data_IF_281464388192
#
_entry.id   IF_281464388192
#
_cell.length_a   1.000
_cell.length_b   1.000
_cell.length_c   1.000
_cell.angle_alpha   90.00
_cell.angle_beta   90.00
_cell.angle_gamma   90.00
#
_symmetry.space_group_name_H-M   'P 1'
#
loop_
_entity.id
_entity.type
_entity.pdbx_description
1 polymer ?
#
# COMPACT_ATOMS: atom_id res chain seq x y z
N UNK A 1 5.73 -14.28 -51.84
CA UNK A 1 4.76 -13.97 -53.14
C UNK A 1 4.55 -12.34 -52.83
N UNK A 2 5.63 -11.63 -53.45
CA UNK A 2 5.45 -9.94 -52.72
C UNK A 2 4.42 -9.31 -54.06
N UNK A 3 2.91 -8.88 -53.39
CA UNK A 3 2.15 -7.85 -53.99
C UNK A 3 2.68 -6.57 -54.41
N UNK A 4 2.85 -5.45 -55.67
CA UNK A 4 3.10 -4.70 -55.27
C UNK A 4 1.92 -3.61 -55.22
N UNK A 5 1.88 -2.97 -54.34
CA UNK A 5 0.75 -2.13 -53.72
C UNK A 5 1.10 -0.71 -54.49
N UNK A 6 0.67 -0.23 -54.94
CA UNK A 6 0.22 0.86 -55.55
C UNK A 6 0.15 2.41 -54.91
N UNK A 7 1.05 2.94 -54.96
CA UNK A 7 0.96 4.21 -53.90
C UNK A 7 0.13 5.41 -54.51
N UNK A 8 -1.40 5.18 -54.30
CA UNK A 8 -2.03 6.19 -55.10
C UNK A 8 -2.38 6.96 -53.32
N UNK A 9 -2.37 7.71 -52.83
CA UNK A 9 -3.12 9.03 -51.67
C UNK A 9 -3.77 8.16 -50.66
N UNK A 10 -3.37 7.10 -50.09
CA UNK A 10 -4.10 6.44 -48.72
C UNK A 10 -3.54 7.54 -47.53
N UNK A 11 -4.41 8.33 -47.09
CA UNK A 11 -3.93 8.19 -45.60
C UNK A 11 -3.04 7.52 -44.79
N UNK A 12 -2.37 7.82 -44.14
CA UNK A 12 -1.04 6.84 -43.73
C UNK A 12 -2.16 5.51 -42.84
N UNK A 13 -3.00 5.67 -42.28
CA UNK A 13 -3.69 5.31 -41.15
C UNK A 13 -4.69 4.28 -41.51
N UNK A 14 -5.24 4.33 -42.87
CA UNK A 14 -6.15 3.52 -43.60
C UNK A 14 -5.14 2.39 -44.20
N UNK A 15 -3.79 2.06 -44.51
CA UNK A 15 -3.46 1.60 -45.29
C UNK A 15 -2.67 0.32 -43.84
N UNK A 16 -2.54 0.75 -42.92
CA UNK A 16 -2.21 0.23 -41.50
C UNK A 16 -3.34 -0.84 -41.12
N UNK A 17 -4.38 -0.39 -41.03
CA UNK A 17 -5.41 -0.75 -40.61
C UNK A 17 -6.23 -2.18 -41.08
N UNK A 18 -6.00 -1.92 -42.77
CA UNK A 18 -6.21 -3.04 -43.75
C UNK A 18 -5.29 -4.10 -43.46
N UNK A 19 -3.87 -3.39 -43.41
CA UNK A 19 -3.02 -4.51 -43.19
C UNK A 19 -3.03 -5.31 -42.24
N UNK A 20 -3.22 -4.56 -40.95
CA UNK A 20 -3.68 -5.33 -39.25
C UNK A 20 -4.63 -6.04 -39.79
N UNK A 21 -6.00 -6.09 -40.38
CA UNK A 21 -7.32 -6.93 -40.31
C UNK A 21 -6.41 -8.44 -41.64
N UNK A 22 -6.30 -8.28 -42.40
CA UNK A 22 -5.83 -9.11 -43.72
C UNK A 22 -4.50 -9.64 -42.61
N UNK A 23 -4.00 -9.53 -41.83
CA UNK A 23 -2.69 -10.30 -41.17
C UNK A 23 -3.05 -10.77 -40.07
N UNK A 24 -4.49 -10.31 -39.62
CA UNK A 24 -4.17 -10.69 -37.71
C UNK A 24 -5.67 -12.30 -38.63
N UNK A 25 -5.98 -12.38 -39.45
CA UNK A 25 -6.68 -13.50 -39.98
C UNK A 25 -6.01 -14.90 -40.88
N UNK A 26 -4.77 -14.54 -40.56
CA UNK A 26 -3.54 -15.16 -41.05
C UNK A 26 -3.10 -16.50 -40.62
N UNK A 27 -3.06 -17.82 -40.68
CA UNK A 27 -2.98 -18.86 -40.00
C UNK A 27 -1.42 -18.82 -39.87
N UNK A 28 -0.47 -18.04 -40.06
CA UNK A 28 0.69 -18.22 -39.74
C UNK A 28 1.01 -16.93 -38.36
N UNK A 29 1.44 -17.46 -37.26
CA UNK A 29 1.27 -16.81 -35.63
C UNK A 29 2.50 -15.38 -36.47
N UNK A 30 3.79 -15.62 -36.73
CA UNK A 30 4.19 -15.10 -36.84
C UNK A 30 4.18 -13.36 -37.63
N UNK A 31 3.31 -13.98 -38.84
CA UNK A 31 2.54 -12.79 -39.53
C UNK A 31 1.46 -11.59 -38.58
N UNK A 32 0.47 -12.95 -37.63
CA UNK A 32 0.14 -11.87 -36.90
C UNK A 32 0.56 -10.86 -35.34
N UNK A 33 2.13 -11.69 -34.89
CA UNK A 33 2.52 -10.74 -33.66
C UNK A 33 3.15 -9.43 -34.66
N UNK A 34 3.54 -9.57 -35.83
CA UNK A 34 4.31 -8.50 -36.63
C UNK A 34 2.91 -7.69 -37.24
N UNK A 35 1.84 -8.31 -37.48
CA UNK A 35 1.02 -7.34 -37.61
C UNK A 35 0.28 -6.32 -36.34
N UNK A 36 0.58 -6.80 -35.23
CA UNK A 36 0.01 -6.58 -33.95
C UNK A 36 1.09 -5.28 -33.48
N UNK A 37 2.66 -6.20 -33.66
CA UNK A 37 3.59 -4.70 -33.53
C UNK A 37 3.66 -3.77 -34.19
N UNK A 38 3.48 -3.89 -35.29
CA UNK A 38 3.28 -2.57 -36.49
C UNK A 38 2.05 -1.77 -36.13
N UNK A 39 1.17 -2.47 -35.34
CA UNK A 39 -0.33 -1.72 -35.28
C UNK A 39 -0.14 -0.75 -34.20
N UNK A 40 0.36 -1.72 -32.99
CA UNK A 40 0.65 -0.68 -32.08
C UNK A 40 1.95 0.15 -31.60
N UNK A 41 2.82 0.73 -32.55
CA UNK A 41 3.85 1.06 -33.11
C UNK A 41 3.49 2.48 -33.67
N UNK A 42 2.52 2.38 -34.66
CA UNK A 42 1.89 3.39 -35.24
C UNK A 42 1.03 3.84 -34.38
N UNK A 43 0.03 3.35 -33.74
CA UNK A 43 -0.74 4.26 -32.50
C UNK A 43 -0.32 4.78 -31.77
N UNK A 44 1.29 4.13 -31.51
CA UNK A 44 1.68 4.59 -29.96
C UNK A 44 2.11 6.24 -30.49
N UNK A 45 2.73 6.23 -31.58
CA UNK A 45 3.13 7.50 -31.88
C UNK A 45 2.02 8.16 -32.70
N UNK A 46 1.17 8.09 -33.14
CA UNK A 46 -0.04 9.04 -33.91
C UNK A 46 -1.28 9.34 -32.84
N UNK A 47 -1.45 8.64 -31.83
CA UNK A 47 -2.46 9.35 -30.73
C UNK A 47 -4.11 9.03 -30.89
N UNK A 48 -4.68 8.42 -31.42
CA UNK A 48 -6.00 8.33 -31.81
C UNK A 48 -6.65 7.23 -30.63
N UNK A 49 -7.38 8.14 -30.19
CA UNK A 49 -8.51 7.52 -28.97
C UNK A 49 -8.96 6.19 -29.21
N UNK A 50 -9.80 6.09 -30.52
CA UNK A 50 -10.56 4.81 -30.97
C UNK A 50 -9.64 3.39 -31.84
N UNK A 51 -8.07 3.38 -31.27
CA UNK A 51 -6.93 2.73 -32.30
C UNK A 51 -7.72 1.85 -31.20
N UNK A 52 -7.48 1.16 -30.05
CA UNK A 52 -7.82 0.35 -29.14
C UNK A 52 -8.91 -0.38 -29.65
N UNK A 53 -10.36 0.25 -29.38
CA UNK A 53 -11.26 -0.73 -29.87
C UNK A 53 -11.61 -1.58 -31.26
N UNK A 54 -10.55 -0.29 -31.74
CA UNK A 54 -10.16 -1.46 -33.36
C UNK A 54 -9.67 -2.67 -32.92
N UNK A 55 -8.28 -2.40 -32.29
CA UNK A 55 -7.24 -3.33 -32.02
C UNK A 55 -7.73 -4.70 -31.60
N UNK A 56 -9.01 -4.86 -30.11
CA UNK A 56 -9.42 -5.54 -29.72
C UNK A 56 -10.59 -6.34 -30.65
N UNK A 57 -11.11 -5.59 -31.61
CA UNK A 57 -12.10 -6.05 -32.51
C UNK A 57 -11.62 -7.31 -33.18
N UNK A 58 -10.56 -6.63 -33.90
CA UNK A 58 -9.80 -7.54 -34.90
C UNK A 58 -8.58 -7.94 -34.06
N UNK A 59 -8.42 -8.46 -33.19
CA UNK A 59 -7.25 -9.42 -32.06
C UNK A 59 -7.06 -10.78 -32.45
N UNK A 60 -5.78 -10.88 -33.36
CA UNK A 60 -5.66 -12.33 -33.76
C UNK A 60 -6.49 -13.34 -32.79
N UNK A 61 -6.94 -14.44 -33.43
CA UNK A 61 -7.42 -15.36 -32.36
C UNK A 61 -6.51 -16.05 -32.34
N UNK A 62 -5.50 -16.79 -33.11
CA UNK A 62 -4.17 -17.43 -32.59
C UNK A 62 -3.08 -17.21 -32.01
N UNK A 63 -2.84 -15.73 -31.75
CA UNK A 63 -1.98 -14.70 -31.01
C UNK A 63 -2.62 -14.99 -29.38
N UNK A 64 -3.71 -14.76 -29.83
CA UNK A 64 -4.91 -14.90 -28.23
C UNK A 64 -4.72 -16.02 -27.42
N UNK A 65 -4.72 -17.45 -28.17
CA UNK A 65 -4.65 -18.76 -27.84
C UNK A 65 -3.06 -19.03 -27.50
N UNK A 66 -2.33 -18.42 -28.39
CA UNK A 66 -0.18 -18.67 -27.27
C UNK A 66 -0.77 -18.22 -26.31
N UNK A 67 -1.03 -17.17 -26.25
CA UNK A 67 -1.33 -15.96 -25.01
C UNK A 67 -1.62 -16.77 -23.45
N UNK A 68 -2.78 -17.10 -23.89
CA UNK A 68 -3.31 -17.86 -23.10
C UNK A 68 -3.18 -19.42 -22.66
N UNK A 69 -2.23 -19.64 -23.80
CA UNK A 69 -1.27 -21.31 -23.27
C UNK A 69 -0.05 -20.63 -22.46
N UNK A 70 0.42 -19.56 -23.38
CA UNK A 70 1.66 -19.38 -21.97
C UNK A 70 1.46 -18.67 -21.08
N UNK A 71 0.10 -18.37 -20.12
CA UNK A 71 -0.49 -18.04 -19.27
C UNK A 71 -0.32 -19.90 -18.28
N UNK A 72 -0.70 -20.34 -19.12
CA UNK A 72 -0.88 -21.89 -18.24
C UNK A 72 0.47 -22.59 -18.07
N UNK A 73 1.01 -22.45 -19.39
CA UNK A 73 2.10 -23.51 -18.92
C UNK A 73 3.45 -22.75 -19.81
N UNK A 74 4.11 -21.96 -18.88
CA UNK A 74 5.11 -21.14 -19.34
C UNK A 74 6.53 -21.56 -20.12
N UNK A 75 6.76 -23.21 -19.77
CA UNK A 75 8.13 -24.33 -20.38
C UNK A 75 7.96 -24.44 -22.07
N UNK A 76 7.15 -24.59 -22.18
CA UNK A 76 6.33 -25.63 -23.15
C UNK A 76 6.34 -24.76 -24.76
N UNK A 77 6.54 -23.39 -24.58
CA UNK A 77 5.69 -22.50 -25.77
C UNK A 77 7.18 -22.53 -26.46
N UNK A 78 7.17 -22.60 -27.67
CA UNK A 78 8.06 -21.90 -29.09
C UNK A 78 8.18 -20.72 -29.37
N UNK A 79 9.04 -20.05 -29.21
CA UNK A 79 9.55 -18.25 -29.21
C UNK A 79 8.64 -17.88 -27.95
N UNK A 80 8.99 -18.45 -26.75
CA UNK A 80 7.93 -17.97 -25.50
C UNK A 80 8.60 -16.18 -25.38
N UNK A 81 10.28 -16.28 -25.30
CA UNK A 81 10.28 -14.72 -24.69
C UNK A 81 9.85 -13.78 -26.13
N UNK A 82 9.67 -14.01 -27.51
CA UNK A 82 9.30 -12.88 -28.35
C UNK A 82 8.11 -12.76 -27.80
N UNK A 83 6.88 -13.27 -28.13
CA UNK A 83 5.40 -13.55 -27.29
C UNK A 83 5.36 -12.83 -26.45
N UNK A 84 5.75 -13.27 -25.60
CA UNK A 84 6.32 -12.76 -23.88
C UNK A 84 6.64 -11.50 -23.73
N UNK A 85 7.39 -10.43 -24.93
CA UNK A 85 7.47 -9.39 -25.40
C UNK A 85 6.81 -8.53 -25.46
N UNK A 86 6.44 -9.65 -26.75
CA UNK A 86 4.89 -8.95 -26.85
C UNK A 86 4.12 -8.92 -26.51
N UNK A 87 3.50 -9.23 -25.68
CA UNK A 87 2.28 -9.48 -24.85
C UNK A 87 2.56 -8.05 -23.66
N UNK A 88 3.72 -7.94 -23.65
CA UNK A 88 4.17 -6.39 -22.58
C UNK A 88 4.09 -5.13 -23.14
N UNK A 89 4.06 -5.10 -24.87
CA UNK A 89 3.68 -4.48 -25.43
C UNK A 89 2.35 -4.04 -25.60
N UNK A 90 1.76 -5.05 -25.81
CA UNK A 90 0.05 -5.04 -25.49
C UNK A 90 -0.65 -4.51 -24.34
N UNK A 91 -0.43 -5.00 -23.55
CA UNK A 91 -0.76 -4.79 -22.09
C UNK A 91 -1.07 -3.40 -22.33
N UNK A 92 0.28 -2.35 -22.51
CA UNK A 92 0.28 -1.03 -22.05
C UNK A 92 -0.43 -0.44 -22.74
N UNK A 93 -0.56 -0.58 -24.48
CA UNK A 93 -1.33 -0.26 -25.48
C UNK A 93 -2.86 -0.18 -24.85
N UNK A 94 -3.23 -1.63 -24.63
CA UNK A 94 -4.61 -1.96 -24.23
C UNK A 94 -5.19 -0.57 -22.91
N UNK A 95 -4.21 -0.11 -22.38
CA UNK A 95 -4.39 0.47 -21.16
C UNK A 95 -4.28 2.06 -21.04
N UNK A 96 -3.24 2.07 -22.09
CA UNK A 96 -3.05 3.61 -22.03
C UNK A 96 -4.14 4.88 -22.30
N UNK A 97 -5.27 4.52 -21.98
CA UNK A 97 -6.25 5.36 -21.89
C UNK A 97 -7.27 4.84 -21.24
N UNK A 98 -8.51 5.18 -20.56
CA UNK A 98 -9.85 5.28 -19.68
C UNK A 98 -10.34 4.93 -21.65
N UNK A 99 -11.12 3.55 -21.49
CA UNK A 99 -12.37 3.14 -22.50
C UNK A 99 -12.74 2.22 -22.16
N UNK A 100 -14.43 2.42 -21.19
CA UNK A 100 -15.40 1.77 -21.47
C UNK A 100 -15.73 0.37 -21.95
N UNK A 101 -15.60 0.67 -23.63
CA UNK A 101 -16.32 -0.70 -24.13
C UNK A 101 -14.98 -1.94 -24.53
N UNK A 102 -13.71 -1.21 -24.31
CA UNK A 102 -12.31 -1.82 -24.30
C UNK A 102 -12.15 -2.60 -22.58
N UNK A 103 -13.12 -2.23 -21.71
CA UNK A 103 -12.86 -2.61 -20.33
C UNK A 103 -14.17 -3.40 -20.12
N UNK A 104 -15.13 -3.80 -20.54
CA UNK A 104 -16.63 -3.97 -20.89
C UNK A 104 -16.11 -5.24 -21.72
N UNK A 105 -15.40 -5.84 -22.93
CA UNK A 105 -14.78 -6.75 -23.64
C UNK A 105 -14.17 -7.50 -22.97
N UNK A 106 -14.67 -9.07 -23.02
CA UNK A 106 -14.47 -10.49 -22.48
C UNK A 106 -13.33 -10.17 -22.87
N UNK A 107 -12.89 -10.63 -23.97
CA UNK A 107 -11.13 -10.74 -24.16
C UNK A 107 -10.08 -9.66 -23.67
N UNK A 108 -10.82 -8.40 -23.19
CA UNK A 108 -9.82 -6.99 -22.70
C UNK A 108 -9.45 -8.07 -21.14
N UNK A 109 -10.95 -8.73 -20.29
CA UNK A 109 -10.62 -9.23 -19.42
C UNK A 109 -9.53 -10.23 -19.27
N UNK A 110 -9.65 -11.00 -19.69
CA UNK A 110 -8.93 -12.44 -20.15
C UNK A 110 -7.24 -11.92 -20.44
N UNK A 111 -7.27 -10.71 -20.93
CA UNK A 111 -5.79 -10.64 -20.94
C UNK A 111 -4.95 -10.13 -19.71
N UNK A 112 -6.06 -9.35 -18.96
CA UNK A 112 -5.78 -8.89 -17.52
C UNK A 112 -5.12 -10.21 -16.52
N UNK A 113 -6.02 -11.14 -16.68
CA UNK A 113 -5.83 -12.60 -16.07
C UNK A 113 -4.88 -13.23 -16.11
N UNK A 114 -4.65 -13.52 -17.77
CA UNK A 114 -3.51 -13.78 -18.23
C UNK A 114 -1.89 -12.54 -18.34
N UNK A 115 -1.93 -11.80 -18.13
CA UNK A 115 -0.93 -10.67 -17.48
C UNK A 115 -0.78 -11.01 -16.23
N UNK A 116 -1.61 -11.05 -15.09
CA UNK A 116 -0.99 -11.82 -13.81
C UNK A 116 -0.79 -12.85 -13.56
N UNK A 117 -1.13 -14.04 -14.71
CA UNK A 117 -0.70 -15.49 -14.42
C UNK A 117 1.16 -15.45 -15.26
N UNK A 118 1.44 -14.25 -15.94
CA UNK A 118 2.57 -14.45 -16.23
C UNK A 118 3.31 -13.43 -15.35
N UNK A 119 3.00 -12.72 -14.77
CA UNK A 119 4.08 -11.57 -14.13
C UNK A 119 4.44 -12.63 -12.68
N UNK A 120 3.39 -13.41 -12.31
CA UNK A 120 3.90 -14.66 -11.26
C UNK A 120 5.28 -15.86 -11.34
N UNK A 121 5.13 -15.71 -12.94
CA UNK A 121 7.01 -15.93 -13.07
C UNK A 121 7.86 -15.72 -12.70
N UNK A 122 9.05 -16.15 -12.75
CA UNK A 122 10.06 -15.57 -11.98
C UNK A 122 11.22 -15.19 -12.32
N UNK A 123 10.68 -15.34 -13.98
CA UNK A 123 11.47 -14.16 -15.06
C UNK A 123 11.40 -13.48 -15.21
N UNK A 124 11.75 -12.60 -14.81
CA UNK A 124 11.79 -10.95 -15.53
C UNK A 124 12.55 -10.58 -16.65
N UNK A 125 11.36 -10.08 -17.27
CA UNK A 125 11.80 -8.98 -18.61
C UNK A 125 12.45 -7.77 -18.17
N UNK A 126 13.56 -7.66 -19.02
CA UNK A 126 13.92 -6.22 -19.19
C UNK A 126 12.90 -5.40 -19.97
N UNK A 127 12.49 -4.25 -19.39
CA UNK A 127 11.39 -3.67 -20.25
C UNK A 127 12.06 -1.74 -19.68
N UNK A 128 11.88 -1.20 -20.89
CA UNK A 128 12.66 -0.03 -20.26
C UNK A 128 11.41 1.45 -20.07
N UNK A 129 10.72 1.17 -20.13
CA UNK A 129 9.28 1.68 -19.69
C UNK A 129 8.38 1.72 -19.02
N UNK A 130 9.24 1.62 -18.21
CA UNK A 130 7.96 1.44 -16.26
C UNK A 130 7.05 2.52 -15.94
N UNK A 131 7.44 3.56 -16.64
CA UNK A 131 6.28 4.15 -16.33
C UNK A 131 5.38 4.42 -17.23
N UNK A 132 5.25 3.96 -18.28
CA UNK A 132 3.94 3.70 -19.08
C UNK A 132 3.26 2.74 -18.65
N UNK A 133 4.31 2.10 -18.46
CA UNK A 133 3.62 0.21 -17.77
C UNK A 133 2.51 0.94 -16.47
N UNK A 134 3.61 1.60 -15.17
CA UNK A 134 2.59 1.86 -14.34
C UNK A 134 0.92 2.77 -14.54
N UNK A 135 1.39 3.79 -15.40
CA UNK A 135 0.03 4.67 -16.15
C UNK A 135 -0.86 3.36 -16.38
N UNK A 136 -0.54 2.75 -17.43
CA UNK A 136 -1.54 1.56 -17.85
C UNK A 136 -2.37 0.55 -16.69
N UNK A 137 -1.45 0.65 -16.23
CA UNK A 137 -2.55 -0.49 -14.47
C UNK A 137 -3.14 0.82 -14.01
N UNK A 138 -3.15 1.73 -14.22
CA UNK A 138 -3.65 2.50 -12.82
C UNK A 138 -4.86 2.96 -13.91
N UNK A 139 -4.68 2.64 -15.51
CA UNK A 139 -5.96 2.80 -16.14
C UNK A 139 -6.90 1.89 -16.15
N UNK A 140 -6.32 0.56 -15.85
CA UNK A 140 -6.40 -0.90 -15.94
C UNK A 140 -7.37 -1.41 -15.03
N UNK A 141 -7.09 -0.51 -13.40
CA UNK A 141 -7.63 -0.52 -12.48
C UNK A 141 -9.38 0.26 -12.04
N UNK A 142 -9.08 1.25 -13.13
CA UNK A 142 -10.49 2.27 -12.84
C UNK A 142 -11.37 1.07 -13.16
N UNK A 143 -11.38 0.57 -13.95
CA UNK A 143 -12.27 -0.63 -14.11
C UNK A 143 -12.20 -1.94 -12.94
N UNK A 144 -13.58 -2.05 -12.17
CA UNK A 144 -13.59 -2.49 -10.86
C UNK A 144 -13.17 -3.83 -11.28
N UNK A 145 -13.65 -4.60 -12.27
CA UNK A 145 -13.69 -6.04 -12.19
C UNK A 145 -11.99 -6.08 -12.32
N UNK A 146 -11.18 -5.70 -12.67
CA UNK A 146 -9.60 -5.61 -13.21
C UNK A 146 -9.30 -5.54 -11.79
N UNK A 147 -9.42 -4.42 -11.07
CA UNK A 147 -8.77 -3.94 -9.65
C UNK A 147 -9.35 -5.31 -8.79
N UNK A 148 -10.64 -5.43 -9.10
CA UNK A 148 -10.86 -6.79 -8.13
C UNK A 148 -9.45 -8.13 -8.19
N UNK A 149 -9.39 -8.53 -10.07
CA UNK A 149 -8.29 -9.37 -9.92
C UNK A 149 -7.32 -8.91 -9.63
N UNK A 150 -6.89 -7.87 -9.70
CA UNK A 150 -4.92 -7.68 -8.94
C UNK A 150 -5.12 -7.43 -7.50
N UNK A 151 -6.24 -7.13 -7.10
CA UNK A 151 -6.55 -7.91 -5.12
C UNK A 151 -6.30 -8.97 -4.94
N UNK A 152 -7.03 -10.09 -5.51
CA UNK A 152 -7.51 -11.64 -5.30
C UNK A 152 -6.04 -12.41 -5.64
N UNK A 153 -5.41 -11.83 -7.09
CA UNK A 153 -4.10 -12.32 -7.58
C UNK A 153 -2.73 -11.78 -7.32
N UNK A 154 -2.74 -10.85 -6.10
CA UNK A 154 -2.01 -10.14 -5.15
C UNK A 154 -1.06 -9.74 -6.43
N UNK A 155 -1.62 -8.78 -7.38
CA UNK A 155 -1.20 -8.42 -9.02
C UNK A 155 0.00 -7.67 -8.89
N UNK A 156 -0.03 -6.88 -7.84
CA UNK A 156 1.37 -5.57 -7.85
C UNK A 156 2.27 -6.25 -6.81
N UNK A 157 1.89 -7.27 -5.85
CA UNK A 157 3.34 -7.98 -5.47
C UNK A 157 3.78 -8.77 -6.20
N UNK A 158 3.25 -9.20 -7.47
CA UNK A 158 3.74 -9.95 -8.25
C UNK A 158 4.64 -8.89 -9.38
N UNK A 159 4.03 -8.08 -9.64
CA UNK A 159 4.94 -6.53 -10.23
C UNK A 159 6.18 -5.89 -9.68
N UNK A 160 5.72 -5.95 -8.03
CA UNK A 160 7.28 -5.32 -7.52
C UNK A 160 7.68 -6.38 -7.95
N UNK A 161 7.79 -7.70 -7.74
CA UNK A 161 8.73 -8.65 -7.51
C UNK A 161 9.44 -9.40 -9.05
N UNK A 162 8.71 -9.02 -10.10
CA UNK A 162 8.74 -9.08 -11.44
C UNK A 162 9.79 -8.09 -12.22
N UNK A 163 9.17 -6.73 -11.49
CA UNK A 163 10.43 -5.72 -11.96
C UNK A 163 11.29 -5.03 -11.02
N UNK A 164 11.58 -5.83 -9.28
CA UNK A 164 11.98 -5.54 -8.83
C UNK A 164 13.98 -4.97 -9.35
N UNK A 165 14.09 -5.20 -10.46
CA UNK A 165 15.77 -4.95 -10.78
C UNK A 165 15.14 -2.89 -11.63
N UNK A 166 14.51 -3.16 -11.85
CA UNK A 166 13.70 -1.73 -13.31
C UNK A 166 13.22 -0.60 -12.34
N UNK A 167 12.25 -1.37 -11.49
CA UNK A 167 11.46 -0.58 -10.70
C UNK A 167 12.02 -0.25 -9.45
N UNK A 168 12.81 0.75 -9.24
CA UNK A 168 13.31 1.19 -7.92
C UNK A 168 11.75 1.98 -7.09
N UNK A 169 11.86 1.43 -5.79
CA UNK A 169 10.62 1.70 -5.06
C UNK A 169 10.32 2.77 -5.55
N UNK A 170 9.80 3.71 -6.61
CA UNK A 170 9.05 5.05 -6.86
C UNK A 170 7.82 5.31 -6.19
N UNK A 171 7.86 6.66 -5.99
CA UNK A 171 6.69 7.42 -5.12
C UNK A 171 5.77 7.02 -6.41
N UNK A 172 5.46 6.97 -7.15
CA UNK A 172 4.32 6.20 -8.38
C UNK A 172 4.14 4.69 -7.91
N UNK A 173 5.42 4.26 -7.77
CA UNK A 173 4.11 2.73 -7.91
C UNK A 173 3.78 2.82 -6.45
N UNK A 174 4.48 3.41 -5.26
CA UNK A 174 3.51 3.43 -4.17
C UNK A 174 2.23 4.33 -3.85
N UNK A 175 1.92 5.00 -4.90
CA UNK A 175 0.59 5.93 -4.95
C UNK A 175 -0.22 4.94 -5.47
N UNK A 176 0.03 4.06 -6.82
CA UNK A 176 -0.73 3.21 -7.56
C UNK A 176 -1.07 2.13 -6.55
N UNK A 177 0.02 1.78 -5.92
CA UNK A 177 -0.24 0.97 -4.82
C UNK A 177 -1.58 1.18 -3.60
N UNK A 178 -1.41 2.42 -3.65
CA UNK A 178 -2.26 2.75 -2.41
C UNK A 178 -3.92 3.38 -3.19
N UNK A 179 -3.71 3.65 -4.30
CA UNK A 179 -4.90 3.69 -5.04
C UNK A 179 -5.74 2.09 -5.71
N UNK A 180 -4.63 0.88 -5.55
CA UNK A 180 -5.64 -0.67 -6.02
C UNK A 180 -6.33 -0.64 -4.42
N UNK A 181 -5.68 -0.50 -3.24
CA UNK A 181 -5.83 -1.30 -1.77
C UNK A 181 -6.87 0.25 -0.87
N UNK A 182 -7.18 1.36 -1.89
CA UNK A 182 -7.73 2.16 -1.24
C UNK A 182 -9.58 2.34 -1.68
N UNK A 183 -9.93 1.02 -1.02
CA UNK A 183 -11.43 0.28 -1.41
C UNK A 183 -12.37 0.72 0.13
N UNK A 184 -13.39 1.49 -0.85
CA UNK A 184 -14.67 1.30 0.53
C UNK A 184 -15.13 0.22 0.91
N UNK A 185 -15.64 0.63 2.16
CA UNK A 185 -16.58 -0.40 3.28
C UNK A 185 -17.24 -1.32 2.53
N UNK A 186 -18.01 -0.69 1.54
CA UNK A 186 -19.17 -1.00 -0.11
C UNK A 186 -18.57 -1.91 -0.62
N UNK A 187 -17.41 -2.10 -1.00
CA UNK A 187 -16.55 -3.15 -1.36
C UNK A 187 -16.15 -4.41 -0.62
N UNK A 188 -16.27 -4.57 0.15
CA UNK A 188 -15.70 -5.69 1.08
C UNK A 188 -16.39 -6.63 0.75
N UNK A 189 -18.03 -7.25 0.24
CA UNK A 189 -18.26 -8.14 -0.19
C UNK A 189 -18.28 -9.12 -1.23
N UNK A 190 -17.30 -8.24 -2.12
CA UNK A 190 -17.10 -8.68 -3.02
C UNK A 190 -15.35 -9.59 -3.43
N UNK A 191 -14.79 -8.78 -2.11
CA UNK A 191 -13.95 -9.63 -1.71
C UNK A 191 -13.85 -11.04 -1.06
N UNK A 192 -12.74 -12.01 -1.53
CA UNK A 192 -12.59 -13.49 -1.09
C UNK A 192 -11.57 -13.53 0.15
N UNK A 193 -12.05 -13.68 1.35
CA UNK A 193 -11.23 -13.71 2.45
C UNK A 193 -10.66 -14.77 2.64
N UNK A 194 -10.52 -15.83 2.19
CA UNK A 194 -9.09 -17.03 1.85
C UNK A 194 -8.10 -16.23 0.78
N UNK A 195 -8.72 -15.39 -0.17
CA UNK A 195 -7.44 -14.73 -1.07
C UNK A 195 -7.04 -13.49 -0.50
N UNK A 196 -7.84 -12.95 0.04
CA UNK A 196 -7.16 -12.14 1.13
C UNK A 196 -6.08 -12.62 2.41
N UNK A 197 -6.33 -13.67 2.68
CA UNK A 197 -5.46 -14.31 3.23
C UNK A 197 -4.48 -15.03 2.66
N UNK A 198 -4.67 -15.60 1.64
CA UNK A 198 -3.03 -15.55 0.88
C UNK A 198 -2.27 -14.99 0.35
N UNK A 199 -2.89 -13.51 -0.20
CA UNK A 199 -1.95 -12.95 -0.23
C UNK A 199 -1.16 -12.61 0.93
N UNK A 200 -1.83 -12.34 2.24
CA UNK A 200 -0.96 -11.44 3.37
C UNK A 200 0.14 -12.43 3.95
N UNK A 201 -0.12 -13.72 3.53
CA UNK A 201 0.74 -15.32 3.66
C UNK A 201 2.14 -14.68 2.01
N UNK A 202 1.78 -14.94 1.65
CA UNK A 202 2.76 -14.59 0.38
C UNK A 202 3.89 -13.39 0.52
N UNK A 203 3.46 -12.50 0.85
CA UNK A 203 3.79 -11.16 1.12
C UNK A 203 4.66 -11.30 2.49
N UNK A 204 3.92 -11.59 3.58
CA UNK A 204 4.37 -11.70 4.71
C UNK A 204 5.77 -13.03 4.25
N UNK A 205 5.69 -14.20 4.35
CA UNK A 205 6.69 -15.07 3.64
C UNK A 205 7.87 -14.35 2.99
N UNK A 206 8.18 -13.18 2.04
CA UNK A 206 8.80 -12.56 1.42
C UNK A 206 9.26 -11.44 2.41
N UNK A 207 8.49 -11.03 3.03
CA UNK A 207 8.91 -10.25 3.92
C UNK A 207 10.04 -10.86 4.46
N UNK A 208 9.74 -11.58 5.53
CA UNK A 208 11.01 -12.89 6.39
C UNK A 208 12.06 -13.19 5.33
N UNK A 209 11.96 -13.81 3.96
CA UNK A 209 12.81 -14.28 3.20
C UNK A 209 13.94 -13.42 2.64
N UNK A 210 13.38 -12.16 2.01
CA UNK A 210 14.12 -10.98 1.76
C UNK A 210 13.70 -10.39 2.65
N UNK A 211 14.05 -9.57 3.60
CA UNK A 211 13.51 -8.24 4.49
C UNK A 211 13.87 -7.04 3.83
N UNK A 212 13.68 -6.73 2.15
CA UNK A 212 13.97 -5.60 1.62
C UNK A 212 12.35 -4.42 2.33
N UNK A 213 13.16 -3.09 2.39
CA UNK A 213 12.02 -2.23 2.92
C UNK A 213 10.83 -2.05 1.79
N UNK A 214 11.04 -2.37 0.44
CA UNK A 214 9.76 -2.07 0.09
C UNK A 214 8.69 -3.09 -0.05
N UNK A 215 8.95 -4.33 0.34
CA UNK A 215 7.80 -5.74 0.61
C UNK A 215 7.59 -4.95 1.93
N UNK A 216 8.12 -4.64 3.18
CA UNK A 216 7.69 -4.12 4.00
C UNK A 216 6.02 -2.85 4.10
N UNK A 217 6.82 -1.77 3.26
CA UNK A 217 5.85 -0.89 3.04
C UNK A 217 4.82 -1.84 2.42
N UNK A 218 4.93 -2.02 1.22
CA UNK A 218 3.89 -3.04 0.58
C UNK A 218 2.97 -3.76 1.53
N UNK A 219 3.43 -4.18 2.59
CA UNK A 219 2.49 -5.23 3.36
C UNK A 219 1.62 -4.20 4.71
N UNK A 220 2.34 -3.16 4.67
CA UNK A 220 1.74 -1.84 5.54
C UNK A 220 0.77 -1.57 4.90
N UNK A 221 0.77 -1.42 3.49
CA UNK A 221 -0.29 -0.72 2.75
C UNK A 221 -1.45 -1.96 2.43
N UNK A 222 -1.02 -2.92 1.96
CA UNK A 222 -1.81 -4.07 1.79
C UNK A 222 -2.89 -4.52 3.29
N UNK A 223 -2.28 -3.92 4.23
CA UNK A 223 -2.71 -4.65 5.70
C UNK A 223 -3.75 -3.47 6.31
N UNK A 224 -3.30 -2.24 5.73
CA UNK A 224 -4.71 -1.09 6.03
C UNK A 224 -5.68 -1.18 5.29
N UNK A 225 -5.38 -1.74 3.84
CA UNK A 225 -6.82 -2.21 3.52
C UNK A 225 -7.24 -3.47 4.12
N UNK A 226 -7.06 -4.40 4.50
CA UNK A 226 -7.51 -5.59 5.25
C UNK A 226 -7.98 -4.89 6.17
N UNK A 227 -7.23 -4.13 7.48
CA UNK A 227 -7.72 -3.11 8.90
C UNK A 227 -9.00 -2.33 8.53
N UNK A 228 -8.98 -1.57 7.50
CA UNK A 228 -10.17 -0.56 7.04
C UNK A 228 -11.75 -1.08 6.72
N UNK A 229 -11.27 -2.39 5.73
CA UNK A 229 -12.32 -3.42 5.60
C UNK A 229 -13.14 -4.67 6.63
N UNK A 230 -12.45 -4.15 7.89
CA UNK A 230 -12.82 -5.36 8.76
C UNK A 230 -12.04 -7.05 8.63
N UNK A 231 -11.40 -7.13 7.90
CA UNK A 231 -11.25 -8.45 7.32
C UNK A 231 -10.40 -8.86 8.29
N UNK A 232 -9.35 -8.86 9.56
CA UNK A 232 -8.83 -9.35 10.19
C UNK A 232 -9.70 -10.24 11.23
N UNK A 233 -11.34 -10.13 11.29
CA UNK A 233 -11.67 -11.26 11.92
C UNK A 233 -12.18 -12.31 11.26
N UNK A 234 -11.67 -12.40 10.01
CA UNK A 234 -12.27 -13.10 8.77
C UNK A 234 -10.85 -14.49 8.41
N UNK A 235 -9.96 -13.52 8.52
CA UNK A 235 -8.33 -14.13 8.11
C UNK A 235 -7.43 -14.54 9.27
N UNK A 236 -6.88 -15.36 9.08
CA UNK A 236 -6.07 -15.43 10.22
C UNK A 236 -4.22 -15.39 9.90
N UNK A 237 -3.65 -14.80 10.59
CA UNK A 237 -2.25 -14.45 10.54
C UNK A 237 -1.49 -14.33 11.51
N UNK A 238 -0.13 -14.39 11.26
CA UNK A 238 0.79 -15.02 12.05
C UNK A 238 0.79 -13.68 12.95
N UNK A 239 0.61 -13.14 13.80
CA UNK A 239 0.61 -11.66 14.62
C UNK A 239 2.14 -11.54 14.87
N UNK A 240 2.62 -12.73 15.16
CA UNK A 240 4.18 -12.29 15.93
C UNK A 240 5.22 -12.06 14.82
N UNK A 241 4.96 -12.86 13.66
CA UNK A 241 5.62 -12.80 12.37
C UNK A 241 5.73 -11.28 11.63
N UNK A 242 4.05 -10.93 11.96
CA UNK A 242 4.10 -9.62 11.77
C UNK A 242 4.57 -8.78 12.41
N UNK A 243 4.66 -8.73 13.54
CA UNK A 243 5.10 -7.63 14.29
C UNK A 243 6.49 -7.93 14.30
N UNK A 244 7.14 -8.91 14.19
CA UNK A 244 8.84 -8.78 13.49
C UNK A 244 8.61 -8.22 12.43
N UNK A 245 8.48 -7.97 11.47
CA UNK A 245 8.02 -7.53 10.05
C UNK A 245 8.39 -5.82 10.75
N UNK A 246 6.82 -5.68 11.29
CA UNK A 246 7.25 -3.93 11.26
C UNK A 246 8.04 -3.56 12.57
N UNK A 247 9.11 -4.42 13.35
CA UNK A 247 10.11 -4.05 14.10
C UNK A 247 10.55 -4.01 13.09
N UNK A 248 11.42 -4.73 12.21
CA UNK A 248 12.55 -4.45 11.28
C UNK A 248 12.30 -3.54 10.58
N UNK A 249 10.72 -3.18 10.07
CA UNK A 249 10.67 -1.63 9.12
C UNK A 249 10.92 -0.69 10.00
N UNK A 250 10.48 -0.65 11.21
CA UNK A 250 10.52 0.82 11.96
C UNK A 250 11.99 0.65 12.02
N UNK A 251 12.66 -0.16 12.06
CA UNK A 251 14.60 -0.30 12.67
C UNK A 251 14.82 0.72 11.39
N UNK A 252 14.46 0.29 10.11
CA UNK A 252 15.06 0.74 8.86
C UNK A 252 14.68 2.54 9.30
N UNK A 253 13.42 2.63 9.01
CA UNK A 253 13.28 3.79 9.45
C UNK A 253 14.03 4.66 10.36
N UNK A 254 14.18 4.46 11.16
CA UNK A 254 15.00 5.31 12.52
C UNK A 254 16.20 5.56 11.93
N UNK A 255 16.79 5.21 11.04
CA UNK A 255 18.23 5.40 10.61
C UNK A 255 18.05 6.28 9.53
N UNK A 256 17.10 6.34 9.15
CA UNK A 256 16.77 7.84 7.69
C UNK A 256 15.97 8.97 8.30
N UNK A 257 15.65 8.90 9.57
CA UNK A 257 14.62 10.07 9.90
C UNK A 257 13.44 11.03 9.53
N UNK A 258 13.02 10.59 8.01
CA UNK A 258 12.22 10.50 7.72
C UNK A 258 10.89 10.29 7.77
N UNK A 259 9.92 10.65 8.39
CA UNK A 259 8.62 9.71 8.82
C UNK A 259 7.50 9.98 7.47
N UNK A 260 7.82 8.55 7.22
CA UNK A 260 6.44 8.32 5.84
C UNK A 260 5.13 8.61 6.23
N UNK A 261 3.91 8.80 5.80
CA UNK A 261 2.73 8.95 6.18
C UNK A 261 2.40 7.46 6.65
N UNK A 262 2.86 6.13 6.04
CA UNK A 262 2.08 5.13 6.56
C UNK A 262 2.25 4.05 7.79
N UNK A 263 2.86 4.91 8.43
CA UNK A 263 3.44 5.17 9.78
C UNK A 263 1.80 5.14 10.80
N UNK A 264 1.28 5.92 10.03
CA UNK A 264 -0.40 5.97 10.68
C UNK A 264 -1.07 4.51 10.18
N UNK A 265 -0.43 4.00 9.69
CA UNK A 265 -1.58 2.69 9.28
C UNK A 265 -1.03 1.66 10.24
N UNK A 266 0.11 1.56 10.22
CA UNK A 266 0.87 0.38 11.04
C UNK A 266 0.56 0.66 12.50
N UNK A 267 0.46 1.75 13.03
CA UNK A 267 -0.14 2.07 14.36
C UNK A 267 -1.90 1.67 14.43
N UNK A 268 -2.68 1.89 13.28
CA UNK A 268 -4.06 1.52 12.97
C UNK A 268 -3.68 -0.03 13.54
N UNK A 269 -2.68 -0.78 12.42
CA UNK A 269 -2.97 -2.44 12.07
C UNK A 269 -2.92 -2.66 13.64
N UNK A 270 -1.64 -2.56 14.47
CA UNK A 270 -1.62 -3.02 15.66
C UNK A 270 -2.18 -2.76 16.43
N UNK A 271 -2.98 -1.33 16.91
CA UNK A 271 -3.53 -1.33 17.46
C UNK A 271 -5.27 -1.99 17.11
N UNK A 272 -5.37 -2.35 15.94
CA UNK A 272 -6.26 -3.74 15.34
C UNK A 272 -6.05 -4.64 16.27
N UNK A 273 -4.73 -5.50 16.25
CA UNK A 273 -4.42 -6.66 16.68
C UNK A 273 -4.36 -6.84 18.05
N UNK A 274 -4.75 -5.68 18.96
CA UNK A 274 -3.94 -5.52 20.28
C UNK A 274 -5.40 -5.63 20.90
N UNK A 275 -6.57 -5.59 19.75
CA UNK A 275 -7.84 -5.50 20.49
C UNK A 275 -8.84 -6.45 19.85
N UNK A 276 -8.71 -7.05 18.83
CA UNK A 276 -8.73 -8.29 17.90
C UNK A 276 -9.29 -9.46 18.45
N UNK A 277 -10.35 -9.84 18.23
CA UNK A 277 -10.47 -11.36 18.81
C UNK A 277 -9.48 -12.61 18.15
N UNK A 278 -9.51 -12.45 16.96
CA UNK A 278 -8.93 -13.75 16.15
C UNK A 278 -7.76 -13.86 16.30
N UNK A 279 -7.09 -11.93 15.51
CA UNK A 279 -5.22 -12.31 15.21
C UNK A 279 -5.37 -11.18 17.05
N UNK A 280 -4.61 -11.83 17.74
CA UNK A 280 -4.46 -11.25 18.98
C UNK A 280 -2.92 -10.78 19.17
N UNK A 281 -2.19 -9.83 19.11
CA UNK A 281 -1.05 -9.38 19.70
C UNK A 281 -0.56 -9.72 21.02
N UNK A 282 0.05 -10.91 21.35
CA UNK A 282 0.23 -10.21 22.97
C UNK A 282 1.58 -9.33 23.58
N UNK A 283 1.91 -8.51 24.30
CA UNK A 283 2.88 -7.73 24.51
C UNK A 283 3.54 -8.70 25.86
N UNK A 284 4.57 -9.77 25.34
CA UNK A 284 4.93 -10.63 26.44
C UNK A 284 6.33 -9.86 26.91
N UNK A 285 7.18 -9.50 26.03
CA UNK A 285 8.41 -8.75 26.04
C UNK A 285 8.72 -7.53 26.43
N UNK A 286 9.40 -6.87 26.87
CA UNK A 286 9.71 -5.42 26.92
C UNK A 286 10.50 -4.69 25.50
N UNK A 287 10.71 -5.61 24.74
CA UNK A 287 11.07 -5.22 23.59
C UNK A 287 9.63 -5.06 22.43
N UNK A 288 9.07 -5.54 22.54
CA UNK A 288 7.79 -5.96 21.88
C UNK A 288 6.68 -4.44 22.07
N UNK A 289 7.01 -4.12 24.13
CA UNK A 289 6.58 -3.16 24.42
C UNK A 289 6.93 -2.12 23.90
N UNK A 290 8.48 -1.92 24.14
CA UNK A 290 9.46 -0.67 23.43
C UNK A 290 8.90 -0.35 21.97
N UNK A 291 8.95 -0.95 21.37
CA UNK A 291 8.63 -1.41 19.65
C UNK A 291 7.40 -0.50 19.36
N UNK A 292 6.45 -1.01 20.24
CA UNK A 292 5.34 -0.44 19.73
C UNK A 292 4.34 0.55 20.15
N UNK A 293 5.64 1.15 21.61
CA UNK A 293 5.68 2.64 22.41
C UNK A 293 6.31 3.43 21.08
N UNK A 294 7.28 2.87 20.15
CA UNK A 294 8.12 4.27 19.37
C UNK A 294 7.07 4.53 18.01
N UNK A 295 6.34 3.32 17.56
CA UNK A 295 5.14 3.25 16.39
C UNK A 295 3.92 4.17 16.69
N UNK A 296 3.48 3.93 18.58
CA UNK A 296 2.68 4.60 18.70
C UNK A 296 3.16 6.33 18.86
N UNK A 297 3.88 6.37 19.36
CA UNK A 297 4.51 7.69 19.83
C UNK A 297 4.96 8.88 18.39
N UNK A 298 5.51 7.58 17.33
CA UNK A 298 5.42 8.70 16.07
C UNK A 298 4.19 8.77 15.62
N UNK A 299 3.14 8.28 15.53
CA UNK A 299 1.89 8.40 15.37
C UNK A 299 1.11 9.53 16.01
N UNK A 300 0.86 9.51 17.14
CA UNK A 300 0.52 10.61 18.36
C UNK A 300 1.20 12.00 17.78
N UNK A 301 2.15 11.60 17.80
CA UNK A 301 3.36 13.24 17.35
C UNK A 301 2.43 13.50 16.07
N UNK A 302 2.43 12.87 14.64
CA UNK A 302 2.12 13.26 13.82
C UNK A 302 0.76 13.73 13.78
N UNK A 303 -0.51 13.50 14.44
CA UNK A 303 -1.23 13.47 14.62
C UNK A 303 -1.77 14.79 15.73
N UNK A 304 -0.68 15.07 16.53
CA UNK A 304 -0.81 16.35 17.58
C UNK A 304 -0.34 17.43 16.51
N UNK A 305 0.12 17.33 15.98
CA UNK A 305 0.79 18.74 14.56
C UNK A 305 -0.17 19.18 13.51
N UNK A 306 -1.10 17.95 13.62
CA UNK A 306 -2.09 18.02 12.19
C UNK A 306 -3.39 18.69 13.75
N UNK A 307 -3.57 18.53 14.37
CA UNK A 307 -5.07 18.76 15.22
C UNK A 307 -4.47 20.40 15.98
N UNK A 308 -3.60 21.17 15.79
CA UNK A 308 -3.34 22.55 16.52
C UNK A 308 -4.29 23.45 16.73
N UNK A 309 -5.25 22.72 16.13
CA UNK A 309 -6.34 24.30 16.36
C UNK A 309 -7.92 23.53 16.81
N UNK A 310 -7.67 22.01 17.09
CA UNK A 310 -9.25 20.94 17.03
C UNK A 310 -8.57 20.47 18.38
N UNK A 311 -10.28 20.09 19.53
CA UNK A 311 -10.31 19.57 20.34
C UNK A 311 -9.51 18.06 19.76
N UNK A 312 -8.81 17.83 21.18
CA UNK A 312 -7.86 16.69 20.89
C UNK A 312 -9.29 15.76 21.53
N UNK A 313 -9.77 14.84 21.02
CA UNK A 313 -10.66 13.82 21.16
C UNK A 313 -10.10 12.31 21.33
N UNK A 314 -10.20 11.74 22.54
CA UNK A 314 -9.35 10.31 22.61
C UNK A 314 -10.02 9.46 22.78
N UNK A 315 -9.77 8.61 21.96
CA UNK A 315 -10.49 7.63 21.13
C UNK A 315 -10.55 6.74 21.99
N UNK A 316 -10.93 5.46 21.90
CA UNK A 316 -10.43 3.76 22.96
C UNK A 316 -9.04 3.66 22.28
N UNK A 317 -8.99 3.71 20.93
CA UNK A 317 -7.93 3.44 20.09
C UNK A 317 -6.20 4.27 20.90
N UNK A 318 -6.80 5.34 20.99
CA UNK A 318 -5.89 6.57 21.42
C UNK A 318 -5.38 6.36 23.07
N UNK A 319 -6.47 6.39 23.74
CA UNK A 319 -6.50 5.64 25.20
C UNK A 319 -5.13 4.10 25.01
N UNK A 320 -5.50 3.42 24.54
CA UNK A 320 -4.53 2.39 24.49
C UNK A 320 -3.38 2.47 24.04
N UNK A 321 -3.14 3.33 22.67
CA UNK A 321 -1.64 4.07 22.34
C UNK A 321 -1.19 4.73 23.68
N UNK A 322 -1.97 5.35 24.45
CA UNK A 322 -1.68 6.33 25.62
C UNK A 322 -1.18 5.44 26.68
N UNK A 323 -1.84 4.00 26.92
CA UNK A 323 -1.29 3.17 28.23
C UNK A 323 -0.01 2.25 27.51
N UNK A 324 0.16 1.72 26.40
CA UNK A 324 1.30 1.39 26.43
C UNK A 324 2.33 2.24 26.01
N UNK A 325 2.62 3.69 25.66
CA UNK A 325 3.62 4.38 26.05
C UNK A 325 3.80 5.01 27.70
N UNK A 326 2.62 4.67 28.62
CA UNK A 326 2.74 4.97 29.83
C UNK A 326 3.49 3.63 30.81
N UNK A 327 3.48 2.10 30.51
CA UNK A 327 3.37 1.02 30.94
C UNK A 327 5.32 0.96 30.28
N UNK A 328 5.29 1.62 28.94
CA UNK A 328 6.95 1.69 28.49
C UNK A 328 7.48 2.51 29.37
N UNK A 329 7.01 3.58 29.98
CA UNK A 329 7.79 4.53 30.34
C UNK A 329 8.03 4.11 31.94
N UNK A 330 7.19 3.13 32.44
CA UNK A 330 7.47 2.61 33.81
C UNK A 330 8.84 1.39 33.72
N UNK A 331 8.15 0.66 32.18
CA UNK A 331 9.41 -0.35 32.27
C UNK A 331 10.80 0.45 31.68
N UNK A 332 10.78 1.10 31.21
CA UNK A 332 12.34 1.78 30.74
C UNK A 332 13.70 2.03 31.68
N UNK A 333 13.11 2.21 32.77
CA UNK A 333 14.44 2.53 33.94
C UNK A 333 14.72 0.98 34.26
N UNK A 334 13.89 -0.59 34.55
CA UNK A 334 14.24 -1.56 34.58
C UNK A 334 14.95 -2.04 33.65
N UNK A 335 14.58 -1.92 32.30
CA UNK A 335 15.63 -2.38 31.34
C UNK A 335 16.62 -2.01 30.90
N UNK A 336 17.29 -2.70 30.33
CA UNK A 336 18.76 -2.21 29.88
C UNK A 336 18.51 -0.81 29.15
N UNK A 337 18.84 0.34 29.63
CA UNK A 337 18.71 1.88 28.97
C UNK A 337 19.49 2.30 27.97
N UNK A 338 20.76 0.90 27.71
CA UNK A 338 21.70 1.20 26.55
C UNK A 338 20.96 0.80 25.57
N UNK A 339 20.13 0.02 25.19
CA UNK A 339 19.51 -0.43 24.32
C UNK A 339 18.74 -0.03 23.44
N UNK A 340 17.86 0.83 24.27
CA UNK A 340 16.66 1.37 23.94
C UNK A 340 16.84 3.18 23.77
N UNK A 341 17.94 3.52 23.62
CA UNK A 341 18.13 4.63 23.94
C UNK A 341 17.75 6.19 22.73
N UNK A 342 17.35 5.23 21.65
CA UNK A 342 16.63 5.77 20.78
C UNK A 342 15.39 5.86 20.61
N UNK A 343 14.62 5.13 21.62
CA UNK A 343 13.14 5.72 22.39
C UNK A 343 12.83 6.93 23.06
N UNK A 344 13.94 7.11 23.84
CA UNK A 344 13.97 8.37 24.65
C UNK A 344 13.98 9.63 23.52
N UNK A 345 14.59 9.38 22.81
CA UNK A 345 14.40 10.65 21.24
C UNK A 345 12.87 11.15 20.54
N UNK A 346 12.67 9.79 20.64
CA UNK A 346 11.29 9.79 19.74
C UNK A 346 10.34 10.18 21.17
N UNK A 347 10.35 9.51 22.68
CA UNK A 347 9.15 10.35 23.74
C UNK A 347 9.53 11.48 23.77
N UNK A 348 10.82 12.08 23.74
CA UNK A 348 11.02 13.66 23.93
C UNK A 348 10.78 14.42 22.57
N UNK A 349 10.28 13.96 21.47
CA UNK A 349 9.50 14.42 19.82
C UNK A 349 8.31 14.25 20.49
N UNK A 350 7.34 13.77 20.94
CA UNK A 350 6.29 13.60 21.58
C UNK A 350 6.06 14.06 22.36
N UNK A 351 6.47 14.50 23.53
CA UNK A 351 6.70 15.42 24.74
C UNK A 351 6.15 16.82 24.20
N UNK A 352 7.69 17.48 23.20
CA UNK A 352 7.37 18.40 22.70
C UNK A 352 6.17 19.22 21.41
N UNK A 353 5.53 17.87 20.98
CA UNK A 353 4.51 18.01 20.35
C UNK A 353 2.84 18.38 21.37
N UNK A 354 3.08 17.36 22.34
CA UNK A 354 1.94 17.75 23.62
C UNK A 354 1.90 18.91 23.89
N UNK A 355 3.49 19.86 24.16
CA UNK A 355 3.38 20.85 24.84
C UNK A 355 3.30 21.81 23.90
N UNK A 356 3.58 21.94 22.71
CA UNK A 356 2.74 22.82 21.02
C UNK A 356 1.40 22.57 21.32
N UNK A 357 0.81 21.65 21.63
CA UNK A 357 -0.86 20.94 21.56
C UNK A 357 -1.51 22.28 22.75
N UNK A 358 -1.19 21.88 23.80
CA UNK A 358 -1.88 22.39 25.27
C UNK A 358 -0.82 24.26 25.34
N UNK A 359 -0.09 24.45 23.98
CA UNK A 359 -0.24 26.27 24.03
C UNK A 359 -0.97 26.70 23.21
N UNK A 360 -2.02 25.52 22.59
CA UNK A 360 -2.30 26.54 21.33
C UNK A 360 -4.12 26.32 21.81
N UNK A 361 -4.26 24.70 22.36
CA UNK A 361 -5.71 24.50 22.55
C UNK A 361 -5.85 24.07 24.01
N UNK A 362 -6.76 24.71 24.56
CA UNK A 362 -7.44 24.37 26.18
C UNK A 362 -8.07 22.47 26.06
N UNK A 363 -7.25 22.06 27.06
CA UNK A 363 -8.10 20.72 27.30
C UNK A 363 -9.13 20.44 28.18
N UNK A 364 -9.78 21.53 28.64
CA UNK A 364 -10.30 22.24 29.63
C UNK A 364 -12.35 21.20 29.10
N UNK A 365 -12.32 20.96 27.69
CA UNK A 365 -13.10 20.45 26.89
C UNK A 365 -13.30 18.17 27.09
N UNK A 366 -11.89 18.18 27.37
CA UNK A 366 -11.60 16.64 27.55
C UNK A 366 -12.10 15.80 28.82
N UNK A 367 -12.51 14.88 28.97
CA UNK A 367 -13.02 14.59 30.77
C UNK A 367 -11.91 14.08 31.57
N UNK A 368 -12.02 14.64 32.83
CA UNK A 368 -10.90 14.75 33.66
C UNK A 368 -9.88 13.14 33.71
N UNK A 369 -10.23 11.91 33.19
CA UNK A 369 -9.79 10.80 33.47
C UNK A 369 -8.39 11.00 32.41
N UNK A 370 -9.14 11.26 31.21
CA UNK A 370 -8.56 11.25 29.94
C UNK A 370 -7.69 12.46 30.20
N UNK A 371 -7.77 13.60 30.79
CA UNK A 371 -6.64 14.48 31.42
C UNK A 371 -5.62 14.12 31.39
N UNK A 372 -5.67 13.29 32.66
CA UNK A 372 -4.86 12.84 33.51
C UNK A 372 -4.44 11.55 32.95
N UNK A 373 -4.44 10.46 32.08
CA UNK A 373 -3.90 9.98 31.56
C UNK A 373 -2.80 10.95 30.84
N UNK A 374 -3.37 11.51 29.54
CA UNK A 374 -2.17 12.53 28.50
C UNK A 374 -1.04 13.03 29.31
N UNK A 375 -1.52 13.69 30.79
CA UNK A 375 -1.06 13.99 31.65
C UNK A 375 -0.02 13.11 32.23
N UNK A 376 -0.14 11.92 32.49
CA UNK A 376 0.54 10.96 33.31
C UNK A 376 1.89 10.94 31.86
N UNK A 377 1.67 10.09 30.52
CA UNK A 377 2.33 10.44 29.66
C UNK A 377 3.09 11.54 29.59
N UNK A 378 2.92 12.89 29.46
CA UNK A 378 3.82 14.02 28.76
C UNK A 378 4.55 14.03 30.20
N UNK A 379 4.35 14.21 31.82
CA UNK A 379 5.13 14.38 32.70
C UNK A 379 6.32 13.50 32.53
N UNK A 380 5.98 11.69 32.31
CA UNK A 380 7.14 11.18 32.56
C UNK A 380 7.97 10.98 31.68
N UNK A 381 7.55 11.42 30.20
CA UNK A 381 8.55 11.78 29.22
C UNK A 381 10.03 11.88 29.55
N UNK A 382 10.96 11.31 29.37
CA UNK A 382 12.12 11.79 29.54
C UNK A 382 12.80 12.88 29.10
N UNK A 383 12.24 14.44 29.34
CA UNK A 383 12.69 15.98 28.82
C UNK A 383 14.19 16.15 29.61
N UNK A 384 14.79 15.46 30.06
CA UNK A 384 16.11 15.57 30.84
C UNK A 384 16.32 17.44 31.18
N UNK A 385 15.83 18.34 30.10
CA UNK A 385 16.26 19.24 30.83
C UNK A 385 15.36 20.89 30.45
N UNK A 386 14.27 20.55 30.22
CA UNK A 386 13.39 21.38 29.89
C UNK A 386 12.29 21.93 30.94
N UNK A 387 12.08 21.17 32.06
CA UNK A 387 11.23 21.02 33.15
C UNK A 387 11.10 22.51 33.98
N UNK A 388 10.84 23.58 33.48
CA UNK A 388 10.62 25.20 34.41
C UNK A 388 8.95 24.97 34.81
N UNK A 389 8.63 24.84 35.87
CA UNK A 389 7.47 24.78 36.40
C UNK A 389 6.56 26.06 36.12
N UNK A 390 7.01 27.02 35.50
CA UNK A 390 6.67 28.28 35.33
C UNK A 390 5.72 28.04 33.69
N UNK A 391 6.62 27.08 32.78
CA UNK A 391 5.70 27.28 31.54
C UNK A 391 4.91 25.72 31.45
N UNK A 392 4.63 25.42 32.73
CA UNK A 392 2.93 24.23 33.03
C UNK A 392 2.13 24.76 33.97
N UNK A 393 2.53 25.88 34.84
CA UNK A 393 1.55 26.34 35.59
C UNK A 393 0.43 26.67 35.18
N UNK A 394 0.12 27.22 33.97
CA UNK A 394 -1.28 27.04 33.63
C UNK A 394 -1.85 26.17 33.03
N UNK A 395 -1.21 25.02 32.87
CA UNK A 395 -1.64 23.83 32.18
C UNK A 395 -2.26 22.51 33.26
N UNK A 396 -1.26 23.00 34.49
CA UNK A 396 -1.93 22.37 35.68
C UNK A 396 -3.00 22.82 36.75
N UNK A 397 -3.16 24.18 36.60
CA UNK A 397 -3.88 24.98 37.42
C UNK A 397 -4.82 24.96 36.90
N UNK A 398 -4.94 24.64 36.19
CA UNK A 398 -6.24 23.85 34.67
C UNK A 398 -7.07 22.53 35.29
N UNK A 399 -6.17 21.66 35.41
CA UNK A 399 -6.08 20.66 35.67
C UNK A 399 -6.95 20.52 37.33
N UNK A 400 -6.13 21.14 38.16
CA UNK A 400 -5.82 21.31 39.63
C UNK A 400 -7.41 21.42 39.86
N UNK A 401 -8.05 22.41 39.33
CA UNK A 401 -8.87 23.41 39.81
C UNK A 401 -10.19 22.39 39.10
N UNK A 402 -10.15 21.93 38.12
CA UNK A 402 -11.11 20.74 37.33
C UNK A 402 -11.43 19.56 38.41
N UNK A 403 -10.05 19.16 39.08
CA UNK A 403 -10.07 18.04 40.12
C UNK A 403 -10.80 18.63 41.61
N UNK A 404 -10.47 19.51 42.14
CA UNK A 404 -11.29 20.52 43.01
C UNK A 404 -12.54 20.78 42.48
N UNK A 405 -12.81 21.32 41.76
CA UNK A 405 -14.45 21.17 41.18
C UNK A 405 -15.28 20.31 40.99
N UNK A 406 -14.76 19.02 40.41
CA UNK A 406 -15.14 17.59 39.87
C UNK A 406 -15.90 16.89 41.37
N UNK A 407 -17.34 16.65 42.15
CA UNK A 407 -17.48 16.33 42.95
C UNK A 407 -17.39 14.93 42.83
N UNK A 408 -16.77 14.12 42.05
CA UNK A 408 -16.15 12.73 41.97
C UNK A 408 -14.79 12.71 42.76
N UNK A 409 -14.42 13.46 42.36
CA UNK A 409 -12.32 13.78 42.91
C UNK A 409 -12.26 14.62 44.57
N UNK A 410 -13.61 15.42 44.73
CA UNK A 410 -13.88 16.23 45.51
C UNK A 410 -13.35 15.70 47.20
N UNK A 411 -13.58 14.65 47.27
CA UNK A 411 -13.58 13.58 48.78
C UNK A 411 -12.12 12.44 48.44
N UNK A 412 -11.17 13.29 47.56
CA UNK A 412 -9.90 11.67 47.20
C UNK A 412 -8.93 12.75 47.74
N UNK A 413 -8.57 13.99 48.23
CA UNK A 413 -7.88 14.98 47.95
C UNK A 413 -7.68 16.29 49.76
#
# INVERSE_FOLDING_TARGET
MNLPIKSDELEPGSSIKEYYIKCSESDNLSIQMEAADKLISYFTNNGQKNDVEFFITHFPNKLYEEFRLMSCEPRNVESYQEKRYLFFKIFPFLFRTYNQKVFENEKTCNIVDMFLKLIKTQEPIYYSNTMLFNISIEFCITHWPNRLLFIHENGLYHLCYYFKDYMKPSYEFMRLCENVYNLDIGQKSELLAPKIADCAIQIMTKCLTAPEVMYQKYLSLFCHMVHRLTFFEEIIINTSEFLNIMMSLFESWRRHLSCPDYWSYVSKIINGFLNGSKNKIQIDTIEKLVYICGIFSVNLREYLKKIVSKTFKLTKNKKQMLYVIHFTLIALPISEMNKYKWITRILNSLHDSFYQYFKRSSINNIPIENQLLIFTVYLKCPSMQKFDPSHYSDVFDHLLESLITNPCYSNTF
#
